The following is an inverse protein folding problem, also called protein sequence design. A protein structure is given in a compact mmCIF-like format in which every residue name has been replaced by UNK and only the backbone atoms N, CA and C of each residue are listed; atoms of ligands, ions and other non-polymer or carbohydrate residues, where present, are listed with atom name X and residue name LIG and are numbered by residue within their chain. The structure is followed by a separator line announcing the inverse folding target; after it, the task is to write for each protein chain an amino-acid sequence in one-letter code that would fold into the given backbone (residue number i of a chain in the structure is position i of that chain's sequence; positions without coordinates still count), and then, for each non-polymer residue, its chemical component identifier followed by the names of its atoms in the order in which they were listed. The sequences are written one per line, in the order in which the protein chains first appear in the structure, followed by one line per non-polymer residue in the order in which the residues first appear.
data_IF_213758961255
#
_entry.id   IF_213758961255
#
_cell.length_a   1.000
_cell.length_b   1.000
_cell.length_c   1.000
_cell.angle_alpha   90.00
_cell.angle_beta   90.00
_cell.angle_gamma   90.00
#
_symmetry.space_group_name_H-M   'P 1'
#
loop_
_entity.id
_entity.type
_entity.pdbx_description
1 polymer ?
#
# COMPACT_ATOMS: atom_id res chain seq x y z
N UNK A 1 4.01 42.04 -6.34
CA UNK A 1 4.49 41.21 -5.72
C UNK A 1 3.28 39.84 -6.12
N UNK A 2 3.68 39.04 -6.65
CA UNK A 2 3.17 37.94 -7.21
C UNK A 2 2.54 36.48 -5.82
N UNK A 3 1.33 36.70 -5.78
CA UNK A 3 1.33 35.19 -5.29
C UNK A 3 1.66 34.38 -5.27
N UNK A 4 1.67 34.17 -3.75
CA UNK A 4 1.98 32.25 -3.44
C UNK A 4 0.97 30.58 -3.74
N UNK A 5 -0.26 31.90 -3.95
CA UNK A 5 -1.24 31.06 -4.30
C UNK A 5 -1.07 29.77 -5.28
N UNK A 6 -0.23 30.23 -6.38
CA UNK A 6 -0.22 29.88 -7.59
C UNK A 6 0.78 28.67 -7.73
N UNK A 7 2.22 28.79 -6.94
CA UNK A 7 2.86 28.07 -6.54
C UNK A 7 2.30 26.91 -5.69
N UNK A 8 1.53 26.84 -4.56
CA UNK A 8 0.91 25.78 -4.07
C UNK A 8 -0.23 25.17 -4.81
N UNK A 9 -0.47 25.40 -5.50
CA UNK A 9 -1.58 25.26 -6.44
C UNK A 9 -0.70 23.94 -7.41
N UNK A 10 0.09 24.40 -8.37
CA UNK A 10 0.64 23.41 -8.91
C UNK A 10 1.92 22.75 -8.42
N UNK A 11 2.25 22.67 -6.77
CA UNK A 11 2.96 21.61 -6.48
C UNK A 11 1.57 20.93 -5.76
N UNK A 12 0.28 21.11 -5.96
CA UNK A 12 -0.73 20.08 -5.60
C UNK A 12 -0.97 19.29 -6.54
N UNK A 13 -0.68 19.42 -7.71
CA UNK A 13 -1.10 19.26 -9.18
C UNK A 13 -0.52 18.23 -9.46
N UNK A 14 1.03 17.94 -9.37
CA UNK A 14 2.01 17.52 -10.13
C UNK A 14 2.61 16.14 -9.55
N UNK A 15 2.38 15.27 -8.80
CA UNK A 15 3.24 14.29 -8.07
C UNK A 15 2.33 13.33 -7.14
N UNK A 16 1.10 13.35 -7.72
CA UNK A 16 0.07 12.37 -6.73
C UNK A 16 -0.24 10.53 -7.52
N UNK A 17 0.82 10.27 -8.29
CA UNK A 17 1.22 8.57 -8.26
C UNK A 17 2.66 8.46 -8.40
N UNK A 18 3.13 7.83 -7.21
CA UNK A 18 3.49 7.01 -6.64
C UNK A 18 4.02 5.77 -7.49
N UNK A 19 4.45 5.14 -8.18
CA UNK A 19 4.70 3.83 -8.91
C UNK A 19 5.57 3.03 -8.12
N UNK A 20 5.17 2.37 -7.00
CA UNK A 20 6.38 1.50 -5.80
C UNK A 20 6.59 0.06 -6.95
N UNK A 21 7.86 0.25 -6.97
CA UNK A 21 8.49 -1.25 -7.42
C UNK A 21 7.96 -2.35 -6.89
N UNK A 22 7.75 -3.41 -7.59
CA UNK A 22 7.49 -4.89 -6.64
C UNK A 22 8.81 -4.89 -6.03
N UNK A 23 9.55 -5.00 -6.70
CA UNK A 23 11.05 -5.09 -5.75
C UNK A 23 11.45 -4.58 -4.55
N UNK A 24 10.94 -3.47 -4.59
CA UNK A 24 10.87 -2.15 -3.36
C UNK A 24 9.83 -3.19 -2.41
N UNK A 25 8.85 -3.75 -2.65
CA UNK A 25 7.31 -4.08 -1.80
C UNK A 25 8.42 -5.45 -1.43
N UNK A 26 9.23 -6.49 -2.04
CA UNK A 26 9.80 -7.46 -1.82
C UNK A 26 11.03 -7.25 -0.84
N UNK A 27 11.70 -6.46 -1.06
CA UNK A 27 12.56 -5.89 -0.61
C UNK A 27 12.54 -5.54 1.12
N UNK A 28 10.88 -4.83 1.29
CA UNK A 28 10.61 -4.50 2.51
C UNK A 28 10.10 -5.44 3.64
N UNK A 29 9.40 -6.44 2.71
CA UNK A 29 8.00 -6.92 3.15
C UNK A 29 9.14 -8.06 3.55
N UNK A 30 10.11 -9.10 3.09
CA UNK A 30 10.75 -9.51 3.51
C UNK A 30 10.98 -9.56 5.31
N UNK A 31 10.91 -8.32 5.41
CA UNK A 31 11.69 -8.49 7.26
C UNK A 31 10.54 -8.06 8.08
N UNK A 32 9.09 -8.44 7.42
CA UNK A 32 8.13 -8.62 8.03
C UNK A 32 7.30 -9.81 8.09
N UNK A 33 7.67 -11.04 7.28
CA UNK A 33 7.08 -12.33 6.72
C UNK A 33 6.45 -12.78 7.95
N UNK A 34 6.97 -12.90 8.82
CA UNK A 34 6.31 -13.52 10.34
C UNK A 34 5.43 -13.16 10.98
N UNK A 35 4.94 -11.85 10.37
CA UNK A 35 4.08 -11.26 10.97
C UNK A 35 2.54 -10.83 10.01
N UNK A 36 2.52 -11.86 8.94
CA UNK A 36 1.78 -11.65 8.35
C UNK A 36 0.54 -13.31 8.10
N UNK A 37 1.43 -14.34 9.07
CA UNK A 37 0.79 -15.22 9.64
C UNK A 37 -0.93 -15.55 9.95
N UNK A 38 -1.67 -16.02 9.27
CA UNK A 38 -3.12 -15.64 9.98
C UNK A 38 -3.63 -14.07 9.73
N UNK A 39 -3.20 -13.54 9.30
CA UNK A 39 -3.71 -12.35 8.95
C UNK A 39 -4.61 -12.02 7.89
N UNK A 40 -5.64 -11.11 7.91
CA UNK A 40 -6.41 -10.43 7.05
C UNK A 40 -5.17 -9.07 6.55
N UNK A 41 -4.78 -8.74 5.34
CA UNK A 41 -4.04 -7.77 5.16
C UNK A 41 -5.02 -6.80 3.81
N UNK A 42 -5.22 -5.81 4.60
CA UNK A 42 -5.54 -4.39 3.26
C UNK A 42 -4.97 -3.94 2.46
N UNK A 43 -5.06 -4.09 1.12
CA UNK A 43 -4.24 -2.83 0.30
C UNK A 43 -5.12 -1.96 -0.19
N UNK A 44 -5.54 -0.86 0.51
CA UNK A 44 -6.31 0.41 -0.07
C UNK A 44 -5.42 0.83 -1.41
N UNK A 45 -5.54 0.76 -2.58
CA UNK A 45 -4.84 0.96 -3.68
C UNK A 45 -5.74 1.71 -4.34
N UNK A 46 -5.26 2.39 -5.67
CA UNK A 46 -6.06 3.52 -6.58
C UNK A 46 -6.37 1.76 -7.81
N UNK A 47 -5.77 1.13 -8.09
CA UNK A 47 -6.79 0.01 -8.73
C UNK A 47 -5.67 -1.39 -8.59
N UNK A 48 -6.25 -2.03 -7.89
CA UNK A 48 -5.71 -3.43 -7.39
C UNK A 48 -5.29 -4.23 -8.52
N UNK A 49 -5.99 -4.16 -9.90
CA UNK A 49 -5.28 -4.69 -10.91
C UNK A 49 -4.09 -4.56 -11.54
N UNK A 50 -3.69 -3.34 -11.34
CA UNK A 50 -2.30 -2.79 -11.41
C UNK A 50 -1.25 -2.43 -10.46
N UNK A 51 -1.99 -2.82 -9.44
CA UNK A 51 -1.04 -2.77 -8.15
C UNK A 51 -0.09 -3.92 -7.32
N UNK A 52 1.14 -3.48 -8.04
CA UNK A 52 2.24 -4.12 -7.20
C UNK A 52 2.19 -4.49 -6.08
N UNK A 53 1.64 -4.06 -4.65
CA UNK A 53 0.95 -4.32 -3.55
C UNK A 53 0.24 -5.80 -4.14
N UNK A 54 -0.97 -5.80 -4.66
CA UNK A 54 -1.68 -6.90 -4.78
C UNK A 54 -0.99 -7.80 -5.24
N UNK A 55 -0.56 -7.44 -7.08
CA UNK A 55 0.68 -8.47 -7.61
C UNK A 55 1.42 -9.56 -6.21
N UNK A 56 2.17 -8.88 -5.01
CA UNK A 56 3.19 -9.86 -4.62
C UNK A 56 2.08 -10.28 -3.61
N UNK A 57 1.49 -9.74 -2.88
CA UNK A 57 0.63 -10.46 -1.46
C UNK A 57 0.06 -12.08 -2.20
N UNK A 58 -0.63 -11.69 -3.73
CA UNK A 58 -1.38 -12.66 -4.58
C UNK A 58 -0.61 -13.73 -4.42
N UNK A 59 0.74 -13.82 -5.31
CA UNK A 59 1.81 -14.96 -5.59
C UNK A 59 2.51 -14.96 -4.43
N UNK A 60 2.18 -14.27 -3.40
CA UNK A 60 2.92 -15.18 -1.94
C UNK A 60 1.88 -15.19 -0.98
N UNK A 61 0.92 -15.21 -0.88
CA UNK A 61 -0.64 -15.81 -0.32
C UNK A 61 -0.50 -16.85 0.83
N UNK A 62 -0.76 -17.84 -0.25
CA UNK A 62 0.15 -19.21 0.79
C UNK A 62 1.11 -19.45 1.08
N UNK A 63 2.62 -19.03 0.79
CA UNK A 63 3.85 -18.69 1.84
C UNK A 63 3.59 -18.01 2.63
N UNK A 64 3.41 -16.90 2.75
CA UNK A 64 2.99 -15.69 3.84
C UNK A 64 1.75 -16.36 4.83
N UNK A 65 0.85 -17.15 4.42
CA UNK A 65 0.58 -17.47 5.57
C UNK A 65 -0.78 -16.78 6.25
N UNK A 66 -1.10 -16.14 4.84
CA UNK A 66 -2.58 -15.30 4.66
C UNK A 66 -3.62 -15.84 5.03
N UNK A 67 -4.42 -15.43 5.83
CA UNK A 67 -6.02 -15.62 5.86
C UNK A 67 -6.88 -14.72 4.68
N UNK A 68 -6.96 -13.73 4.91
CA UNK A 68 -7.60 -12.87 3.55
C UNK A 68 -6.31 -11.75 3.22
N UNK A 69 -6.71 -11.70 1.99
CA UNK A 69 -5.56 -10.24 1.07
C UNK A 69 -7.57 -9.73 0.56
N UNK A 70 -7.38 -8.42 0.71
CA UNK A 70 -8.22 -7.37 0.21
C UNK A 70 -7.62 -5.86 -0.01
N UNK A 71 -8.60 -5.82 -1.14
CA UNK A 71 -8.21 -4.32 -1.71
C UNK A 71 -9.14 -3.65 -2.82
N UNK A 72 -9.49 -2.39 -1.98
CA UNK A 72 -10.62 -1.07 -2.85
C UNK A 72 -10.12 -0.73 -4.34
N UNK A 73 -10.80 -0.76 -5.27
CA UNK A 73 -10.11 0.26 -6.66
C UNK A 73 -11.12 2.16 -5.95
N UNK A 74 -10.35 3.21 -6.22
CA UNK A 74 -10.82 4.08 -5.87
C UNK A 74 -11.23 4.71 -7.38
N UNK A 75 -12.64 5.61 -7.49
CA UNK A 75 -13.05 5.95 -9.00
C UNK A 75 -13.42 7.65 -8.16
N UNK A 76 -13.37 8.42 -8.71
CA UNK A 76 -13.58 9.76 -8.16
C UNK A 76 -15.38 9.46 -8.15
N UNK A 77 -16.26 9.40 -9.55
CA UNK A 77 -17.54 9.98 -9.58
C UNK A 77 -18.52 9.19 -10.13
N UNK A 78 -18.22 7.48 -9.60
CA UNK A 78 -19.10 6.49 -9.32
C UNK A 78 -19.17 5.41 -8.70
N UNK A 79 -19.45 4.39 -8.34
CA UNK A 79 -19.55 3.35 -7.38
C UNK A 79 -18.27 2.48 -8.32
N UNK A 80 -17.18 2.18 -7.76
CA UNK A 80 -15.93 1.28 -7.88
C UNK A 80 -16.45 -0.32 -7.46
N UNK A 81 -15.21 -1.04 -6.97
CA UNK A 81 -15.01 -2.55 -6.79
C UNK A 81 -14.16 -2.36 -5.56
N UNK A 82 -14.31 -3.79 -5.08
CA UNK A 82 -13.28 -4.55 -4.24
C UNK A 82 -12.63 -5.85 -4.99
N UNK A 83 -11.18 -6.19 -4.74
CA UNK A 83 -11.13 -7.58 -4.81
C UNK A 83 -10.56 -8.38 -3.88
N UNK A 84 -11.15 -9.34 -3.34
CA UNK A 84 -10.85 -9.87 -2.34
C UNK A 84 -10.23 -11.81 -2.58
N UNK A 85 -9.61 -11.98 -2.23
CA UNK A 85 -8.89 -13.73 -1.55
C UNK A 85 -8.89 -13.65 -0.02
N UNK A 86 -9.65 -15.14 -0.20
CA UNK A 86 -10.22 -15.67 1.18
C UNK A 86 -9.19 -17.02 1.34
N UNK A 87 -8.35 -17.70 2.08
CA UNK A 87 -8.10 -19.05 2.49
C UNK A 87 -9.09 -19.70 2.69
N UNK A 88 -9.48 -21.11 2.24
CA UNK A 88 -10.47 -21.73 2.41
C UNK A 88 -9.65 -22.98 3.15
N UNK A 89 -11.16 -23.42 4.17
CA UNK A 89 -10.63 -24.60 4.83
C UNK A 89 -9.65 -25.99 4.00
N UNK A 90 -9.80 -25.92 2.51
CA UNK A 90 -9.29 -26.88 1.88
C UNK A 90 -7.47 -26.44 1.70
N UNK A 91 -7.70 -25.48 1.82
CA UNK A 91 -6.05 -24.87 1.33
C UNK A 91 -5.25 -24.73 2.80
N UNK A 92 -5.82 -24.71 4.00
CA UNK A 92 -5.65 -24.55 5.28
C UNK A 92 -5.09 -26.32 5.91
N UNK A 93 -6.16 -26.88 5.12
CA UNK A 93 -5.52 -28.46 5.57
C UNK A 93 -4.18 -28.69 4.56
N UNK A 94 -4.40 -28.47 2.83
CA UNK A 94 -3.43 -28.46 2.44
C UNK A 94 -1.95 -28.36 2.64
N UNK A 95 -2.08 -27.17 3.86
CA UNK A 95 -0.69 -26.26 3.89
C UNK A 95 -0.09 -26.71 5.21
N UNK A 96 -1.12 -27.51 6.17
CA UNK A 96 -0.40 -28.01 7.66
C UNK A 96 -0.55 -29.34 7.06
N UNK A 97 -0.38 -29.86 5.88
CA UNK A 97 0.04 -31.18 5.86
C UNK A 97 1.11 -31.14 4.77
N UNK A 98 1.90 -30.11 5.04
CA UNK A 98 3.34 -29.75 4.25
C UNK A 98 3.56 -30.13 2.64
N UNK A 99 1.82 -30.12 1.96
CA UNK A 99 2.04 -30.07 0.87
C UNK A 99 2.53 -28.95 0.28
N UNK A 100 2.97 -29.22 -0.87
CA UNK A 100 3.78 -27.33 -1.38
C UNK A 100 1.96 -27.14 -1.91
N UNK A 101 1.64 -25.80 -1.40
CA UNK A 101 0.49 -25.04 -1.30
C UNK A 101 1.39 -23.75 -1.97
N UNK A 102 2.15 -23.48 -3.32
CA UNK A 102 2.87 -22.45 -3.73
C UNK A 102 4.17 -23.01 -3.70
N UNK A 103 4.68 -22.79 -5.22
CA UNK A 103 5.69 -22.32 -5.88
C UNK A 103 5.91 -22.44 -7.00
N UNK A 104 5.00 -23.82 -7.92
CA UNK A 104 5.22 -24.08 -9.16
C UNK A 104 3.71 -24.66 -9.80
N UNK A 105 2.42 -24.08 -9.36
CA UNK A 105 1.44 -24.43 -9.53
C UNK A 105 0.01 -23.83 -9.34
N UNK A 106 -0.05 -22.99 -7.96
CA UNK A 106 -1.23 -22.17 -7.63
C UNK A 106 -1.42 -21.10 -7.24
N UNK A 107 -1.71 -20.20 -8.06
CA UNK A 107 -1.70 -18.41 -7.81
C UNK A 107 -3.34 -18.64 -7.35
N UNK A 108 -3.77 -17.89 -5.92
CA UNK A 108 -4.98 -18.24 -5.39
C UNK A 108 -6.22 -16.90 -6.89
N UNK A 109 -7.16 -17.77 -6.78
CA UNK A 109 -8.52 -16.72 -7.26
C UNK A 109 -8.77 -15.94 -6.47
N UNK A 110 -9.01 -14.41 -7.30
CA UNK A 110 -10.25 -13.72 -6.22
C UNK A 110 -10.96 -13.47 -6.77
N UNK A 111 -12.12 -12.94 -5.87
CA UNK A 111 -13.48 -12.87 -5.75
C UNK A 111 -13.91 -11.01 -6.04
N UNK A 112 -13.83 -10.28 -7.44
CA UNK A 112 -14.20 -9.36 -7.58
C UNK A 112 -15.79 -8.75 -7.39
N UNK A 113 -15.82 -7.96 -6.37
CA UNK A 113 -17.26 -7.47 -5.64
C UNK A 113 -17.57 -6.05 -5.96
N UNK A 114 -18.23 -5.34 -6.48
CA UNK A 114 -18.94 -3.99 -6.80
C UNK A 114 -19.02 -3.39 -5.21
N UNK A 115 -18.66 -2.48 -5.42
CA UNK A 115 -19.32 -1.53 -4.21
C UNK A 115 -20.21 -0.67 -4.56
N UNK A 116 -21.11 -0.20 -3.30
CA UNK A 116 -22.18 0.54 -3.59
C UNK A 116 -21.49 2.42 -3.54
N UNK A 117 -20.40 2.49 -2.88
CA UNK A 117 -19.24 3.69 -2.48
C UNK A 117 -18.12 3.87 -3.96
N UNK A 118 -17.42 4.32 -3.98
CA UNK A 118 -16.43 5.04 -4.73
C UNK A 118 -14.97 4.59 -4.62
N UNK A 119 -14.54 3.70 -3.62
CA UNK A 119 -13.25 3.16 -2.93
C UNK A 119 -12.91 3.97 -2.07
N UNK A 120 -13.38 5.38 -1.84
CA UNK A 120 -12.25 5.73 -1.01
C UNK A 120 -12.42 5.71 0.02
N UNK A 121 -11.14 5.70 1.12
CA UNK A 121 -10.78 4.81 2.61
C UNK A 121 -11.47 5.62 3.68
N UNK A 122 -12.29 6.88 3.34
CA UNK A 122 -13.29 7.01 3.99
C UNK A 122 -14.46 6.77 3.81
N UNK A 123 -14.95 6.06 3.08
CA UNK A 123 -15.92 5.74 2.90
C UNK A 123 -16.42 4.56 3.04
N UNK A 124 -17.86 4.72 4.30
CA UNK A 124 -18.34 3.63 5.20
C UNK A 124 -17.56 1.87 4.69
N UNK A 125 -18.15 1.63 3.71
CA UNK A 125 -17.54 -0.03 3.18
C UNK A 125 -16.09 0.14 3.47
N UNK A 126 -15.22 0.58 3.07
CA UNK A 126 -13.83 1.21 2.68
C UNK A 126 -12.99 0.90 4.63
N UNK A 127 -14.58 1.31 5.47
CA UNK A 127 -13.75 1.87 6.65
C UNK A 127 -14.41 0.14 7.55
N UNK A 128 -15.62 -0.77 7.08
CA UNK A 128 -15.24 -1.70 7.82
C UNK A 128 -15.02 -3.17 7.14
N UNK A 129 -14.26 -2.87 5.85
CA UNK A 129 -12.80 -3.15 5.57
C UNK A 129 -11.71 -2.67 6.03
N UNK A 130 -11.09 -1.80 7.14
CA UNK A 130 -10.39 -1.51 7.66
C UNK A 130 -10.70 -1.96 8.98
N UNK A 131 -11.74 -2.10 9.54
CA UNK A 131 -12.06 -2.81 11.03
C UNK A 131 -11.91 -4.34 10.57
N UNK A 132 -11.91 -4.72 9.46
CA UNK A 132 -11.88 -6.12 9.29
C UNK A 132 -10.22 -6.83 9.13
N UNK A 133 -9.59 -5.71 8.69
CA UNK A 133 -7.97 -5.74 8.24
C UNK A 133 -7.54 -5.82 9.68
N UNK A 134 -6.03 -6.33 9.80
CA UNK A 134 -5.35 -6.76 10.75
C UNK A 134 -4.57 -5.77 10.19
N UNK A 135 -3.09 -6.25 9.01
CA UNK A 135 -2.38 -4.89 8.36
C UNK A 135 -2.85 -4.06 7.07
N UNK A 136 -2.69 -3.08 7.55
CA UNK A 136 -2.61 -2.10 5.92
C UNK A 136 -1.33 -1.73 5.75
N UNK A 137 -1.30 -1.91 4.29
CA UNK A 137 -0.25 -1.78 3.61
C UNK A 137 -0.11 -1.50 1.94
N UNK A 138 0.24 -0.35 1.58
CA UNK A 138 0.44 0.35 0.83
C UNK A 138 1.08 1.53 0.56
N UNK A 139 0.90 2.61 -0.74
CA UNK A 139 1.06 3.69 -0.42
C UNK A 139 0.44 4.70 -1.08
N UNK A 140 -0.26 5.66 0.13
CA UNK A 140 -1.29 6.34 -0.43
C UNK A 140 -0.62 7.64 -1.30
N UNK A 141 -1.55 8.53 -2.01
CA UNK A 141 -1.50 9.77 -2.20
C UNK A 141 -0.73 11.07 -1.07
N UNK A 142 -0.05 11.68 -1.68
CA UNK A 142 0.87 11.90 -0.88
C UNK A 142 0.12 13.34 -0.15
N UNK A 143 -0.66 13.77 -1.26
CA UNK A 143 -1.44 15.00 -0.64
C UNK A 143 -2.54 14.31 0.45
N UNK A 144 -2.71 12.84 0.65
CA UNK A 144 -3.73 12.32 1.82
C UNK A 144 -2.85 11.44 2.76
N UNK A 145 -1.79 11.44 2.76
CA UNK A 145 -0.93 11.04 3.14
C UNK A 145 -1.42 10.71 5.19
N UNK A 146 -1.57 12.13 5.32
CA UNK A 146 -1.82 12.70 7.12
C UNK A 146 -2.89 11.95 7.26
N UNK A 147 -3.72 12.30 6.21
CA UNK A 147 -5.48 12.16 7.13
C UNK A 147 -5.37 10.42 6.94
N UNK A 148 -4.92 9.67 6.10
CA UNK A 148 -5.01 8.20 5.99
C UNK A 148 -4.40 7.84 7.08
N UNK A 149 -3.05 8.16 7.61
CA UNK A 149 -1.65 7.97 8.66
C UNK A 149 -2.78 8.04 9.97
N UNK A 150 -3.43 9.21 10.13
CA UNK A 150 -4.10 9.26 11.29
C UNK A 150 -5.69 8.70 11.31
N UNK A 151 -6.36 8.48 9.95
CA UNK A 151 -7.06 7.00 10.44
C UNK A 151 -7.14 6.03 10.40
N UNK A 152 -5.59 5.06 10.37
CA UNK A 152 -5.04 4.12 10.58
C UNK A 152 -4.80 4.11 12.16
N UNK A 153 -4.17 5.41 12.55
CA UNK A 153 -3.45 5.51 13.96
C UNK A 153 -5.09 5.50 14.74
N UNK A 154 -5.97 6.03 14.26
CA UNK A 154 -7.41 6.15 15.42
C UNK A 154 -8.15 4.60 15.00
N UNK A 155 -7.95 3.95 13.93
CA UNK A 155 -8.92 2.38 14.08
C UNK A 155 -7.13 1.45 14.60
N UNK A 156 -6.25 2.17 15.18
CA UNK A 156 -5.15 1.24 16.05
C UNK A 156 -4.72 0.17 15.13
N UNK A 157 -4.70 0.46 13.91
CA UNK A 157 -3.79 -0.17 13.08
C UNK A 157 -2.59 -0.87 12.94
N UNK A 158 -2.18 -1.68 12.56
CA UNK A 158 -1.09 -2.09 12.48
C UNK A 158 -0.62 -1.68 10.99
N UNK A 159 0.29 -1.38 10.57
CA UNK A 159 0.79 -0.71 8.90
C UNK A 159 2.43 -0.65 8.34
N UNK A 160 2.26 -0.51 6.95
CA UNK A 160 3.43 -0.68 6.67
C UNK A 160 2.90 0.18 5.41
N UNK A 161 4.04 1.42 5.07
CA UNK A 161 3.50 2.69 4.14
C UNK A 161 4.61 2.87 3.61
N UNK A 162 4.91 2.46 2.21
CA UNK A 162 5.58 2.63 1.10
C UNK A 162 5.58 4.14 0.59
N UNK A 163 6.75 5.24 1.39
CA UNK A 163 6.37 6.69 0.30
C UNK A 163 7.36 7.47 0.55
N UNK A 164 7.10 8.43 -0.22
CA UNK A 164 8.44 9.77 0.09
C UNK A 164 8.93 10.29 1.44
N UNK A 165 10.41 10.13 1.77
CA UNK A 165 10.76 10.70 2.74
C UNK A 165 10.21 12.05 3.58
N UNK A 166 9.97 12.93 2.33
CA UNK A 166 9.44 14.40 3.00
C UNK A 166 8.23 13.94 3.93
N UNK A 167 7.11 13.14 3.76
CA UNK A 167 6.18 12.62 4.64
C UNK A 167 6.63 12.88 6.42
N UNK A 168 8.04 12.37 6.87
CA UNK A 168 8.84 12.82 8.20
C UNK A 168 8.50 13.75 8.25
N UNK A 169 8.61 14.68 7.61
CA UNK A 169 9.05 16.36 7.85
C UNK A 169 7.08 16.98 7.88
N UNK A 170 6.16 16.16 8.24
CA UNK A 170 4.50 16.21 8.72
C UNK A 170 4.62 16.72 9.77
N UNK A 171 3.94 17.81 10.09
CA UNK A 171 3.50 18.16 11.84
C UNK A 171 3.19 16.80 12.17
N UNK A 172 2.33 16.56 11.73
CA UNK A 172 1.51 15.22 12.46
C UNK A 172 1.74 13.34 12.29
N UNK A 173 3.64 13.18 11.70
CA UNK A 173 3.51 12.30 11.61
C UNK A 173 5.03 12.55 12.06
N UNK A 174 6.07 13.58 12.50
CA UNK A 174 7.18 13.79 13.01
C UNK A 174 6.83 13.21 14.62
N UNK A 175 6.05 13.76 15.41
CA UNK A 175 5.41 13.56 16.71
C UNK A 175 4.93 12.04 17.27
N UNK A 176 4.56 11.17 16.10
CA UNK A 176 4.36 9.75 16.26
C UNK A 176 5.81 9.16 16.32
N UNK A 177 6.64 9.54 15.53
CA UNK A 177 8.14 8.84 15.96
C UNK A 177 8.71 9.15 16.63
N UNK A 178 8.74 10.50 17.28
CA UNK A 178 9.32 11.09 18.60
C UNK A 178 9.19 10.33 19.96
N UNK A 179 7.29 9.89 19.51
CA UNK A 179 6.96 9.31 20.60
C UNK A 179 6.73 7.62 20.60
N UNK A 180 7.94 6.83 19.62
CA UNK A 180 8.23 5.77 19.37
C UNK A 180 6.78 5.07 19.07
N UNK A 181 5.81 5.47 18.18
CA UNK A 181 4.62 5.18 17.47
C UNK A 181 4.57 4.71 16.06
N UNK A 182 5.80 5.36 15.30
CA UNK A 182 6.06 5.69 14.15
C UNK A 182 7.40 5.05 13.96
N UNK A 183 7.95 3.93 12.72
CA UNK A 183 9.42 3.95 12.67
C UNK A 183 10.06 3.90 11.19
N UNK A 184 10.96 4.00 11.20
CA UNK A 184 11.45 4.22 9.35
C UNK A 184 11.85 2.44 9.18
N UNK A 185 11.08 2.46 7.68
CA UNK A 185 11.36 1.09 7.23
C UNK A 185 12.67 0.63 7.18
N UNK A 186 13.06 -0.92 7.00
CA UNK A 186 14.16 -1.10 7.08
C UNK A 186 15.14 -1.36 5.99
N UNK A 187 14.17 -1.04 4.73
CA UNK A 187 15.25 -0.55 3.79
C UNK A 187 15.42 0.61 3.30
N UNK A 188 15.46 1.59 4.68
CA UNK A 188 16.27 2.99 4.43
C UNK A 188 17.50 2.90 4.70
N UNK A 189 18.18 2.32 4.01
CA UNK A 189 19.86 1.85 3.40
C UNK A 189 20.34 2.48 2.56
N UNK A 190 20.99 2.88 1.79
CA UNK A 190 21.81 3.41 0.91
C UNK A 190 21.64 3.38 -0.63
N UNK A 191 20.73 4.19 -1.31
CA UNK A 191 20.34 4.04 -3.00
C UNK A 191 19.31 4.62 -2.86
N UNK A 192 19.12 6.01 -3.84
CA UNK A 192 18.20 6.28 -4.72
C UNK A 192 17.04 5.32 -4.78
N UNK A 193 15.93 5.39 -4.27
CA UNK A 193 14.57 4.73 -4.75
C UNK A 193 14.28 5.26 -6.54
N UNK A 194 14.42 4.03 -7.76
CA UNK A 194 14.16 4.91 -8.65
C UNK A 194 12.49 5.39 -8.78
N UNK A 195 12.02 6.28 -8.63
CA UNK A 195 10.81 7.34 -8.64
C UNK A 195 10.57 7.20 -10.52
N UNK A 196 9.59 6.59 -11.18
CA UNK A 196 9.45 6.86 -12.45
C UNK A 196 8.11 8.52 -12.27
N UNK A 197 8.74 9.24 -12.64
CA UNK A 197 7.83 10.71 -12.83
C UNK A 197 7.13 10.75 -14.28
N UNK A 198 5.93 11.38 -14.31
CA UNK A 198 5.41 11.70 -15.47
C UNK A 198 6.21 12.77 -16.41
N UNK A 199 5.87 12.15 -17.79
CA UNK A 199 6.66 12.98 -18.49
C UNK A 199 6.80 14.42 -18.49
N UNK A 200 5.75 14.85 -17.79
CA UNK A 200 5.61 16.73 -17.88
C UNK A 200 6.35 16.67 -16.55
N UNK A 201 6.97 16.06 -15.58
CA UNK A 201 7.88 16.36 -14.73
C UNK A 201 9.23 17.12 -15.03
N UNK A 202 9.64 18.50 -14.90
CA UNK A 202 10.69 18.61 -15.15
C UNK A 202 11.98 17.74 -14.69
N UNK A 203 12.73 17.13 -15.41
CA UNK A 203 14.20 16.63 -15.11
C UNK A 203 15.06 17.75 -15.15
N UNK A 204 15.58 18.15 -13.35
CA UNK A 204 16.59 18.45 -13.18
C UNK A 204 17.38 17.99 -12.11
N UNK A 205 17.66 16.82 -13.05
CA UNK A 205 18.33 15.47 -12.04
C UNK A 205 20.11 16.50 -12.05
N UNK A 206 20.53 16.45 -10.68
CA UNK A 206 22.18 16.62 -10.32
C UNK A 206 22.09 15.30 -9.77
N UNK A 207 23.09 14.60 -11.20
CA UNK A 207 23.95 12.82 -10.82
C UNK A 207 23.34 12.32 -11.76
N UNK A 208 24.16 11.99 -13.16
CA UNK A 208 24.07 11.14 -14.23
C UNK A 208 25.39 10.38 -14.34
N UNK A 209 25.01 8.95 -14.43
CA UNK A 209 26.26 8.01 -14.54
C UNK A 209 26.30 7.90 -16.06
N UNK A 210 27.42 7.85 -16.52
CA UNK A 210 27.81 7.39 -17.98
C UNK A 210 28.32 6.58 -17.62
N UNK A 211 28.07 5.25 -18.79
CA UNK A 211 28.34 3.87 -18.46
C UNK A 211 30.07 3.36 -18.93
#
# INVERSE_FOLDING_TARGET
MASNADLNKANRAKKDEFYTQLTDIEKEMRHYEKHFENKTIFCNCDDPEYSHFWLYFQLNFFRLGLKKLVSTHYEADKPSYKMEIVRSEIEENRCKKGQSVGQLGYIPDYVKTPLEGNGDFRSPECIEILKEADIVITNPPFSLFREFVAQLMAYGKKFIIIGNMNALHYKEIFPLIQENKLWLGTSIRNGDREFRVPDSYPITASGYRIN
#
